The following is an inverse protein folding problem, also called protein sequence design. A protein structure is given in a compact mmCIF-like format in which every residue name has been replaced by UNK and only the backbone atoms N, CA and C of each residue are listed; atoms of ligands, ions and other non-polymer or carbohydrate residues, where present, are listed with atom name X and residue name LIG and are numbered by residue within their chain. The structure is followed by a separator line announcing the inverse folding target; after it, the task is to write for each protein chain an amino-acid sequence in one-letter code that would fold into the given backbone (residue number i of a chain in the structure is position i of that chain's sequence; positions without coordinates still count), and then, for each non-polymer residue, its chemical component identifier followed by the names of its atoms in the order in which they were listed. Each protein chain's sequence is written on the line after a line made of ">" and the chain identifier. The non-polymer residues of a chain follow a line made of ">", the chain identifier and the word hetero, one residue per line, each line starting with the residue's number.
data_IF_529115851041
#
_entry.id   IF_529115851041
#
_cell.length_a   1.000
_cell.length_b   1.000
_cell.length_c   1.000
_cell.angle_alpha   90.00
_cell.angle_beta   90.00
_cell.angle_gamma   90.00
#
_symmetry.space_group_name_H-M   'P 1'
#
loop_
_entity.id
_entity.type
_entity.pdbx_description
1 polymer ?
#
# COMPACT_ATOMS: atom_id res chain seq x y z
N UNK A 1 -2.07 0.55 -2.09
CA UNK A 1 -1.98 -0.05 -3.34
C UNK A 1 -3.51 0.92 -3.62
N UNK A 2 -3.61 1.36 -5.37
CA UNK A 2 -4.48 1.87 -5.54
C UNK A 2 -5.34 1.37 -6.10
N UNK A 3 -6.71 0.65 -6.24
CA UNK A 3 -7.58 -0.40 -6.58
C UNK A 3 -7.30 0.13 -8.60
N UNK A 4 -7.48 1.04 -8.93
CA UNK A 4 -7.39 1.59 -10.32
C UNK A 4 -5.99 1.76 -10.76
N UNK A 5 -4.89 1.47 -10.14
CA UNK A 5 -3.37 1.42 -10.88
C UNK A 5 -3.33 1.97 -11.61
N UNK A 6 -4.30 0.54 -12.23
CA UNK A 6 -3.77 0.78 -14.01
C UNK A 6 -2.55 -0.05 -14.83
N UNK A 7 -1.25 -0.15 -13.38
CA UNK A 7 -0.01 -0.95 -14.24
C UNK A 7 0.02 -1.79 -13.27
N UNK A 8 -0.32 -2.09 -11.94
CA UNK A 8 -0.54 -3.70 -11.10
C UNK A 8 -1.99 -3.48 -11.23
N UNK A 9 -2.14 -4.95 -11.36
CA UNK A 9 -3.56 -5.33 -10.93
C UNK A 9 -3.41 -5.99 -9.20
N UNK A 10 -4.56 -6.08 -8.30
CA UNK A 10 -4.54 -6.60 -6.94
C UNK A 10 -3.96 -8.05 -6.99
N UNK A 11 -4.58 -8.97 -8.08
CA UNK A 11 -4.00 -10.39 -7.58
C UNK A 11 -2.57 -10.18 -7.75
N UNK A 12 -1.92 -9.38 -9.14
CA UNK A 12 -0.60 -9.15 -9.25
C UNK A 12 -0.06 -8.89 -7.85
N UNK A 13 -0.07 -7.83 -7.02
CA UNK A 13 0.32 -7.62 -5.81
C UNK A 13 0.01 -8.65 -5.05
N UNK A 14 -0.91 -9.32 -4.56
CA UNK A 14 -1.62 -10.46 -4.13
C UNK A 14 -0.39 -11.77 -4.04
N UNK A 15 -0.29 -11.98 -5.42
CA UNK A 15 0.83 -12.94 -5.70
C UNK A 15 2.38 -12.47 -5.09
N UNK A 16 2.70 -11.24 -5.52
CA UNK A 16 4.06 -10.59 -4.55
C UNK A 16 4.14 -10.53 -3.02
N UNK A 17 2.80 -10.97 -2.64
CA UNK A 17 3.11 -10.59 -1.31
C UNK A 17 3.36 -12.39 -0.52
N UNK A 18 2.94 -13.23 -1.35
CA UNK A 18 3.23 -14.51 -0.93
C UNK A 18 4.33 -15.08 -0.77
N UNK A 19 5.78 -14.08 -1.49
CA UNK A 19 6.90 -14.55 -1.48
C UNK A 19 7.62 -13.41 -0.61
N UNK A 20 7.18 -12.45 0.28
CA UNK A 20 7.60 -11.84 1.31
C UNK A 20 8.27 -12.53 2.04
N UNK A 21 8.92 -11.83 2.30
CA UNK A 21 9.83 -12.72 3.86
C UNK A 21 9.32 -11.32 4.97
N UNK A 22 9.23 -11.76 6.29
CA UNK A 22 9.21 -11.20 7.48
C UNK A 22 7.32 -10.85 7.74
N UNK A 23 7.04 -9.74 8.41
CA UNK A 23 5.52 -8.95 8.22
C UNK A 23 5.39 -8.00 7.26
N UNK A 24 3.87 -9.06 6.84
CA UNK A 24 3.46 -7.86 5.53
C UNK A 24 2.59 -7.08 6.16
N UNK A 25 1.49 -5.58 5.89
CA UNK A 25 0.67 -5.57 6.17
C UNK A 25 0.29 -4.72 4.83
N UNK A 26 -0.64 -4.65 4.54
CA UNK A 26 -1.23 -4.73 2.84
C UNK A 26 -3.08 -3.59 2.75
N UNK A 27 -2.19 -2.61 2.36
CA UNK A 27 -3.28 -1.38 2.49
C UNK A 27 -3.88 -1.14 1.14
N UNK A 28 -5.34 -1.61 0.49
CA UNK A 28 -5.68 -1.23 -0.87
C UNK A 28 -6.61 -0.09 -0.62
N UNK A 29 -6.55 1.49 -1.45
CA UNK A 29 -6.79 2.56 -1.49
C UNK A 29 -8.21 2.28 -2.55
N UNK A 30 -9.30 2.17 -2.38
CA UNK A 30 -10.51 2.34 -3.09
C UNK A 30 -10.88 3.40 -4.18
N UNK A 31 -10.28 3.28 -5.61
CA UNK A 31 -10.66 3.87 -6.22
C UNK A 31 -9.48 4.84 -6.84
N UNK A 32 -8.22 4.67 -5.78
CA UNK A 32 -6.96 5.34 -6.55
C UNK A 32 -6.59 4.76 -7.70
N UNK A 33 -6.03 5.68 -8.62
CA UNK A 33 -5.15 5.65 -9.81
C UNK A 33 -3.91 5.41 -9.27
N UNK A 34 -2.73 5.53 -10.00
CA UNK A 34 -1.26 4.69 -9.40
C UNK A 34 -0.72 6.28 -9.90
N UNK A 35 -1.04 7.09 -10.41
CA UNK A 35 -0.30 8.67 -10.26
C UNK A 35 -1.56 9.68 -9.08
N UNK A 36 -2.33 9.27 -8.91
CA UNK A 36 -3.12 9.72 -8.03
C UNK A 36 -2.65 9.50 -6.78
N UNK A 37 -1.78 8.36 -6.35
CA UNK A 37 -1.28 8.12 -5.26
C UNK A 37 -0.15 8.58 -5.16
N UNK A 38 0.68 9.15 -6.31
CA UNK A 38 1.84 9.96 -5.93
C UNK A 38 1.66 11.80 -5.59
N UNK A 39 -0.19 12.28 -5.69
CA UNK A 39 -0.21 13.39 -5.30
C UNK A 39 -0.31 13.34 -3.94
N UNK A 40 -0.38 14.89 -3.53
CA UNK A 40 -0.65 15.43 -2.42
C UNK A 40 -1.85 14.90 -1.84
N UNK A 41 -2.55 14.38 -2.36
CA UNK A 41 -4.26 14.56 -1.93
C UNK A 41 -4.20 13.24 -1.07
N UNK A 42 -2.78 12.17 -1.13
CA UNK A 42 -2.75 10.74 -0.52
C UNK A 42 -1.61 11.17 0.66
N UNK A 43 -1.01 11.71 0.75
CA UNK A 43 0.39 12.36 1.23
C UNK A 43 0.32 11.89 3.06
N UNK A 44 -0.80 12.39 3.13
CA UNK A 44 -1.37 12.12 4.91
C UNK A 44 -1.25 10.60 5.15
N UNK A 45 -2.49 10.22 4.04
CA UNK A 45 -2.89 8.98 4.26
C UNK A 45 -1.42 7.88 4.19
N UNK A 46 -0.68 8.10 3.34
CA UNK A 46 0.23 7.56 3.14
C UNK A 46 1.64 7.60 4.48
N UNK A 47 1.65 8.99 5.26
CA UNK A 47 2.55 8.93 6.27
C UNK A 47 2.07 7.99 7.27
N UNK A 48 0.24 7.89 7.38
CA UNK A 48 -0.55 7.48 8.62
C UNK A 48 -0.32 6.12 8.81
N UNK A 49 -0.20 5.65 7.42
CA UNK A 49 0.11 3.65 7.54
C UNK A 49 1.42 3.09 7.35
N UNK A 50 2.38 4.18 7.06
CA UNK A 50 3.91 3.69 7.14
C UNK A 50 4.16 4.11 8.85
N UNK A 51 3.46 5.13 9.55
CA UNK A 51 4.19 5.30 11.16
C UNK A 51 3.17 4.42 11.90
N UNK A 52 2.11 3.74 11.44
CA UNK A 52 1.25 2.97 12.34
C UNK A 52 1.83 1.30 11.98
N UNK A 53 2.42 1.12 10.56
CA UNK A 53 3.21 -0.15 10.56
C UNK A 53 4.50 -0.27 11.51
N UNK A 54 5.62 0.74 11.87
CA UNK A 54 6.25 1.11 12.23
C UNK A 54 6.20 0.86 14.25
N UNK A 55 5.19 1.65 14.21
CA UNK A 55 4.76 1.42 16.06
C UNK A 55 4.03 0.07 16.30
N UNK A 56 3.96 -0.80 15.25
CA UNK A 56 3.33 -1.75 15.28
C UNK A 56 4.32 -2.93 15.41
N UNK A 57 5.67 -2.90 15.03
CA UNK A 57 6.59 -3.65 15.04
C UNK A 57 7.25 -4.13 16.58
N UNK A 58 7.75 -5.48 17.11
CA UNK A 58 8.19 -5.35 18.19
C UNK A 58 9.67 -4.67 18.43
N UNK A 59 9.98 -4.52 19.69
CA UNK A 59 10.94 -4.02 20.03
C UNK A 59 12.16 -5.01 20.03
#
# INVERSE_FOLDING_TARGET
>A
MGTKDGFTSVKQLQNKLKSAAGRVDTHLIEGAGHFQMEGPAFDAQMVDLIVNFIKSLPK
#
